data_IF_500775961677
#
_entry.id   IF_500775961677
#
_cell.length_a   1.000
_cell.length_b   1.000
_cell.length_c   1.000
_cell.angle_alpha   90.00
_cell.angle_beta   90.00
_cell.angle_gamma   90.00
#
_symmetry.space_group_name_H-M   'P 1'
#
loop_
_entity.id
_entity.type
_entity.pdbx_description
1 polymer ?
#
# COMPACT_ATOMS: atom_id res chain seq x y z
N UNK A 1 20.69 25.93 -30.67
CA UNK A 1 19.20 25.98 -29.84
C UNK A 1 18.93 24.74 -30.30
N UNK A 2 18.55 23.21 -29.73
CA UNK A 2 18.56 22.62 -28.66
C UNK A 2 18.61 21.08 -28.64
N UNK A 3 19.86 21.10 -27.12
CA UNK A 3 20.53 19.65 -27.11
C UNK A 3 20.17 19.83 -25.54
N UNK A 4 18.57 19.25 -25.17
CA UNK A 4 18.34 19.54 -23.49
C UNK A 4 17.13 18.78 -23.15
N UNK A 5 16.63 18.13 -23.99
CA UNK A 5 15.35 17.36 -23.83
C UNK A 5 15.16 15.43 -23.52
N UNK A 6 16.46 14.88 -24.56
CA UNK A 6 16.18 13.49 -23.76
C UNK A 6 16.72 12.88 -22.72
N UNK A 7 17.19 13.85 -21.56
CA UNK A 7 17.44 12.88 -19.93
C UNK A 7 16.09 12.47 -19.44
N UNK A 8 14.95 13.48 -19.52
CA UNK A 8 13.68 13.52 -18.70
C UNK A 8 12.74 12.35 -19.62
N UNK A 9 12.90 12.12 -20.55
CA UNK A 9 11.86 11.09 -21.45
C UNK A 9 12.01 9.47 -21.20
N UNK A 10 14.22 9.95 -20.68
CA UNK A 10 14.32 7.76 -20.71
C UNK A 10 14.18 7.30 -19.36
N UNK A 11 13.73 8.39 -18.14
CA UNK A 11 13.47 8.24 -16.94
C UNK A 11 12.05 7.83 -16.76
N UNK A 12 11.22 8.67 -17.58
CA UNK A 12 9.79 7.93 -17.33
C UNK A 12 8.99 6.23 -17.49
N UNK A 13 9.74 6.01 -19.01
CA UNK A 13 9.31 4.87 -19.01
C UNK A 13 10.23 3.70 -18.43
N UNK A 14 11.24 3.98 -17.80
CA UNK A 14 11.89 2.94 -16.79
C UNK A 14 10.85 2.72 -15.28
N UNK A 15 10.38 3.98 -15.08
CA UNK A 15 9.32 4.11 -13.55
C UNK A 15 8.26 3.09 -14.39
N UNK A 16 7.57 3.85 -15.11
CA UNK A 16 6.22 3.26 -15.79
C UNK A 16 6.56 1.62 -15.73
N UNK A 17 7.35 0.91 -16.62
CA UNK A 17 7.72 -0.38 -16.47
C UNK A 17 7.76 -1.05 -15.21
N UNK A 18 8.41 -0.44 -14.76
CA UNK A 18 9.21 -1.25 -12.90
C UNK A 18 7.14 -1.09 -12.05
N UNK A 19 6.54 -0.08 -12.22
CA UNK A 19 5.38 -0.05 -11.48
C UNK A 19 4.35 -0.86 -12.21
N UNK A 20 4.26 -1.53 -13.73
CA UNK A 20 3.77 -2.67 -14.26
C UNK A 20 4.08 -4.55 -14.06
N UNK A 21 5.46 -4.36 -12.95
CA UNK A 21 5.59 -5.66 -12.56
C UNK A 21 4.77 -5.96 -11.41
N UNK A 22 4.26 -6.98 -11.65
CA UNK A 22 3.84 -8.22 -10.39
C UNK A 22 5.12 -7.87 -9.35
N UNK A 23 4.45 -7.64 -8.41
CA UNK A 23 5.31 -7.88 -6.88
C UNK A 23 6.43 -6.00 -6.69
N UNK A 24 5.71 -5.56 -7.55
CA UNK A 24 6.51 -3.91 -7.50
C UNK A 24 5.55 -3.27 -6.30
N UNK A 25 6.86 -2.95 -5.51
CA UNK A 25 6.01 -1.40 -4.09
C UNK A 25 5.71 -0.30 -4.86
N UNK A 26 3.79 0.06 -4.77
CA UNK A 26 3.82 0.89 -5.15
C UNK A 26 3.75 2.10 -4.68
N UNK A 27 4.07 3.02 -4.36
CA UNK A 27 3.89 4.46 -3.44
C UNK A 27 2.13 4.56 -3.38
N UNK A 28 1.90 5.06 -2.40
CA UNK A 28 0.30 5.66 -1.81
C UNK A 28 -0.34 6.59 -2.46
N UNK A 29 0.62 7.12 -2.88
CA UNK A 29 -0.19 8.52 -3.93
C UNK A 29 -0.36 7.97 -5.50
N UNK A 30 0.41 7.07 -5.63
CA UNK A 30 0.58 6.47 -6.74
C UNK A 30 -0.77 4.89 -7.67
N UNK A 31 -1.12 5.11 -6.04
CA UNK A 31 -2.02 3.51 -5.76
C UNK A 31 -3.47 3.78 -6.95
N UNK A 32 -4.08 4.78 -6.85
CA UNK A 32 -5.24 5.34 -8.04
C UNK A 32 -4.60 5.35 -9.60
N UNK A 33 -3.54 5.67 -9.85
CA UNK A 33 -3.21 5.30 -11.44
C UNK A 33 -2.55 3.97 -11.75
N UNK A 34 -2.80 2.81 -10.82
CA UNK A 34 -2.10 1.73 -11.15
C UNK A 34 -3.41 1.33 -12.18
N UNK A 35 -2.54 0.95 -13.51
CA UNK A 35 -4.01 -0.10 -14.46
C UNK A 35 -4.33 -1.22 -13.76
N UNK A 36 -4.28 -1.90 -12.40
CA UNK A 36 -4.23 -3.28 -12.35
C UNK A 36 -5.10 -2.80 -10.50
N UNK A 37 -6.42 -3.72 -10.68
CA UNK A 37 -7.27 -4.06 -9.16
C UNK A 37 -6.46 -3.91 -7.94
N UNK A 38 -5.57 -4.35 -8.28
CA UNK A 38 -4.72 -4.93 -6.72
C UNK A 38 -3.33 -4.51 -6.95
N UNK A 39 -2.87 -3.94 -5.91
CA UNK A 39 -1.18 -3.32 -5.14
C UNK A 39 -0.57 -3.91 -4.09
N UNK A 40 1.03 -4.49 -4.35
CA UNK A 40 1.71 -3.95 -3.09
C UNK A 40 1.82 -2.56 -2.82
N UNK A 41 1.74 -2.54 -1.62
CA UNK A 41 2.72 -0.95 -1.08
C UNK A 41 2.74 -1.56 0.10
N UNK A 42 3.66 -0.60 0.73
CA UNK A 42 4.59 -0.58 1.85
C UNK A 42 4.87 0.64 3.15
N UNK A 43 4.41 0.53 4.34
CA UNK A 43 4.46 1.73 4.72
C UNK A 43 4.37 1.10 6.29
N UNK A 44 4.39 2.52 7.06
CA UNK A 44 4.08 2.17 8.52
C UNK A 44 2.63 2.17 8.69
N UNK A 45 2.42 1.66 10.22
CA UNK A 45 1.08 1.66 10.39
C UNK A 45 0.72 2.38 11.67
N UNK A 46 0.52 3.90 10.93
CA UNK A 46 0.30 5.23 11.84
C UNK A 46 -0.66 5.33 13.05
N UNK A 47 -2.15 4.72 12.72
CA UNK A 47 -3.58 4.73 13.42
C UNK A 47 -3.87 3.44 13.29
N UNK A 48 -4.26 2.87 14.63
CA UNK A 48 -5.69 2.09 14.38
C UNK A 48 -6.69 2.48 14.94
N UNK A 49 -7.74 2.33 14.32
CA UNK A 49 -9.37 2.64 14.72
C UNK A 49 -10.03 1.32 15.55
N UNK A 50 -11.05 1.87 16.16
CA UNK A 50 -12.06 0.52 16.46
C UNK A 50 -12.96 0.20 15.31
N UNK A 51 -12.95 -0.65 15.16
CA UNK A 51 -13.73 -1.50 13.97
C UNK A 51 -15.43 -1.32 14.01
N UNK A 52 -15.79 0.01 12.87
CA UNK A 52 -17.45 -0.17 13.15
C UNK A 52 -18.28 -0.88 12.82
N UNK A 53 -17.89 -2.33 12.48
CA UNK A 53 -18.73 -3.51 11.72
C UNK A 53 -17.81 -4.56 12.24
N UNK A 54 -18.56 -6.07 12.66
CA UNK A 54 -18.32 -7.01 13.25
C UNK A 54 -17.24 -7.72 11.88
N UNK A 55 -18.18 -7.19 10.81
CA UNK A 55 -17.51 -7.78 9.10
C UNK A 55 -15.25 -7.12 8.94
N UNK A 56 -15.32 -5.97 9.69
CA UNK A 56 -14.29 -5.58 9.92
C UNK A 56 -13.01 -6.30 11.02
N UNK A 57 -12.18 -6.62 10.50
CA UNK A 57 -11.03 -7.25 11.89
C UNK A 57 -10.12 -6.33 11.91
N UNK A 58 -9.83 -5.19 11.31
CA UNK A 58 -8.93 -4.04 11.41
C UNK A 58 -9.26 -2.78 10.81
N UNK A 59 -8.62 -2.02 10.96
CA UNK A 59 -9.00 -0.67 10.36
C UNK A 59 -8.21 -0.01 10.61
N UNK A 60 -7.13 0.84 9.81
CA UNK A 60 -6.20 2.01 9.92
C UNK A 60 -5.62 2.61 9.11
N UNK A 61 -4.29 3.65 9.38
CA UNK A 61 -3.91 4.22 8.47
C UNK A 61 -2.61 3.76 8.47
N UNK A 62 -1.96 3.31 6.84
CA UNK A 62 -1.00 3.31 6.58
C UNK A 62 0.02 4.39 5.64
N UNK A 63 1.06 4.19 6.80
CA UNK A 63 1.78 6.41 6.00
C UNK A 63 3.15 5.53 5.25
N UNK A 64 3.93 5.98 4.58
CA UNK A 64 4.76 6.17 3.72
C UNK A 64 5.57 7.04 3.45
N UNK A 65 6.63 7.58 2.70
CA UNK A 65 6.91 8.96 2.47
C UNK A 65 6.28 9.69 1.42
N UNK A 66 5.34 9.41 0.44
CA UNK A 66 4.57 9.79 -0.64
C UNK A 66 3.25 10.18 -0.24
N UNK A 67 2.59 9.86 1.20
CA UNK A 67 1.59 10.06 1.50
C UNK A 67 0.92 8.83 2.64
N UNK A 68 -0.77 8.70 2.77
CA UNK A 68 -1.27 8.23 3.84
C UNK A 68 -2.66 7.41 3.19
N UNK A 69 -2.95 6.36 3.58
CA UNK A 69 -3.93 5.73 2.93
C UNK A 69 -4.58 4.71 4.07
N UNK A 70 -5.99 4.78 4.57
CA UNK A 70 -7.07 3.64 4.89
C UNK A 70 -6.73 2.30 4.32
N UNK A 71 -6.14 1.14 5.23
CA UNK A 71 -6.34 -0.03 4.59
C UNK A 71 -7.72 -0.51 5.78
N UNK A 72 -8.23 -1.38 5.59
CA UNK A 72 -9.49 -2.06 5.88
C UNK A 72 -9.18 -3.38 5.76
N UNK A 73 -8.82 -4.49 7.00
CA UNK A 73 -9.05 -6.04 7.18
C UNK A 73 -10.12 -6.54 7.44
N UNK A 74 -10.66 -7.20 6.62
CA UNK A 74 -12.15 -8.31 6.41
C UNK A 74 -11.86 -9.45 7.62
N UNK A 75 -12.41 -9.64 8.61
CA UNK A 75 -12.48 -10.98 9.54
C UNK A 75 -12.42 -12.16 8.92
N UNK A 76 -13.60 -12.07 7.56
CA UNK A 76 -13.39 -13.54 6.80
C UNK A 76 -11.84 -13.61 5.83
N UNK A 77 -10.53 -12.44 6.09
CA UNK A 77 -9.62 -12.46 5.13
C UNK A 77 -8.92 -13.40 6.20
N UNK A 78 -8.49 -13.44 7.37
CA UNK A 78 -7.80 -13.73 8.58
C UNK A 78 -6.66 -13.84 8.36
N UNK A 79 -6.37 -12.30 8.51
CA UNK A 79 -5.15 -11.58 8.02
C UNK A 79 -4.51 -11.15 9.42
N UNK A 80 -3.08 -11.53 9.35
CA UNK A 80 -1.85 -10.74 10.68
C UNK A 80 -2.35 -9.73 11.31
N UNK A 81 -2.91 -9.47 12.63
CA UNK A 81 -3.00 -8.38 12.89
C UNK A 81 -1.77 -7.51 13.24
N UNK A 82 -1.74 -6.21 12.87
CA UNK A 82 -1.56 -5.07 12.93
C UNK A 82 -1.41 -4.20 14.25
N UNK A 83 0.15 -3.95 14.65
CA UNK A 83 0.39 -3.09 15.48
C UNK A 83 0.69 -1.52 15.06
N UNK A 84 0.52 -0.32 15.56
CA UNK A 84 0.56 0.63 15.69
C UNK A 84 2.21 0.42 15.68
N UNK A 85 2.91 1.32 14.87
CA UNK A 85 4.04 1.62 14.31
C UNK A 85 5.14 0.55 13.67
N UNK A 86 4.13 -0.75 13.29
CA UNK A 86 4.59 -1.78 12.87
C UNK A 86 4.87 -1.09 10.95
N UNK A 87 5.97 -1.72 10.78
CA UNK A 87 6.69 -1.19 9.08
C UNK A 87 6.24 -2.98 8.50
N UNK A 88 5.23 -2.30 7.46
CA UNK A 88 4.51 -3.82 6.88
C UNK A 88 4.66 -3.42 5.37
N UNK A 89 4.68 -4.54 4.77
CA UNK A 89 4.75 -4.78 2.85
C UNK A 89 2.71 -5.48 3.24
N UNK A 90 2.05 -4.95 2.50
CA UNK A 90 0.67 -5.37 2.15
C UNK A 90 1.16 -6.17 1.19
N UNK A 91 0.87 -7.05 0.36
CA UNK A 91 0.51 -7.52 -0.88
C UNK A 91 -0.49 -7.93 -1.40
N UNK A 92 -0.97 -7.85 -2.40
CA UNK A 92 -2.05 -7.87 -3.55
C UNK A 92 -3.73 -7.45 -2.84
N UNK A 93 -3.65 -6.13 -2.19
CA UNK A 93 -4.54 -5.16 -1.93
C UNK A 93 -5.17 -4.70 -2.64
N UNK A 94 -6.57 -5.17 -2.63
CA UNK A 94 -7.30 -4.77 -3.76
C UNK A 94 -7.35 -3.44 -2.76
N UNK A 95 -7.37 -2.31 -4.07
CA UNK A 95 -7.80 -0.68 -3.65
C UNK A 95 -8.95 -0.28 -4.59
N UNK A 96 -9.93 0.62 -3.77
CA UNK A 96 -11.27 1.50 -4.40
C UNK A 96 -10.95 2.76 -3.95
N UNK A 97 -11.52 3.86 -4.78
CA UNK A 97 -11.92 4.72 -4.61
C UNK A 97 -12.94 5.02 -3.58
N UNK A 98 -13.06 5.92 -2.79
CA UNK A 98 -14.63 6.06 -1.70
C UNK A 98 -14.21 7.61 -1.93
N UNK A 99 -14.88 8.11 -3.06
CA UNK A 99 -15.20 9.68 -3.02
C UNK A 99 -13.37 10.03 -3.79
N UNK A 100 -13.32 10.92 -2.86
CA UNK A 100 -11.63 11.20 -3.88
C UNK A 100 -10.51 10.85 -3.27
N UNK A 101 -10.65 9.88 -1.82
CA UNK A 101 -9.83 8.92 -1.75
C UNK A 101 -9.30 7.76 -1.65
N UNK A 102 -8.05 7.32 -2.11
CA UNK A 102 -7.90 6.26 -2.40
C UNK A 102 -8.14 5.38 -0.99
N UNK A 103 -8.79 4.17 -0.68
CA UNK A 103 -8.29 3.09 -0.12
C UNK A 103 -7.92 1.85 -0.14
N UNK A 104 -7.26 0.73 0.37
CA UNK A 104 -7.29 -0.36 0.67
C UNK A 104 -7.20 -1.09 1.19
N UNK A 105 -7.65 -2.74 1.14
CA UNK A 105 -8.61 -3.92 1.83
C UNK A 105 -7.74 -4.93 1.19
N UNK A 106 -7.40 -5.64 2.81
CA UNK A 106 -6.77 -6.82 2.98
C UNK A 106 -8.13 -7.83 2.46
N UNK A 107 -7.92 -8.53 1.37
CA UNK A 107 -8.90 -9.65 1.39
C UNK A 107 -8.15 -10.95 1.67
N UNK A 108 -9.03 -12.29 1.58
CA UNK A 108 -8.55 -13.54 1.26
C UNK A 108 -7.05 -13.81 0.64
N UNK A 109 -6.78 -13.43 -0.43
CA UNK A 109 -5.61 -12.95 -1.47
C UNK A 109 -4.40 -12.25 -1.25
N UNK A 110 -5.05 -11.58 -0.14
CA UNK A 110 -3.59 -10.34 0.63
C UNK A 110 -2.79 -11.39 1.26
N UNK A 111 -1.27 -10.75 1.25
CA UNK A 111 -0.54 -11.19 2.50
C UNK A 111 0.25 -9.72 2.82
N UNK A 112 0.10 -10.11 4.34
CA UNK A 112 0.63 -9.29 5.16
C UNK A 112 2.45 -9.83 5.75
N UNK A 113 3.90 -8.51 4.89
CA UNK A 113 5.13 -9.34 5.45
C UNK A 113 5.58 -8.52 5.97
N UNK A 114 6.07 -8.88 7.17
CA UNK A 114 7.07 -8.00 7.98
C UNK A 114 8.27 -8.22 8.02
N UNK A 115 8.58 -7.22 7.03
CA UNK A 115 10.34 -6.80 6.53
C UNK A 115 11.12 -7.02 8.28
N UNK A 116 12.62 -7.43 8.12
CA UNK A 116 13.38 -8.01 9.24
C UNK A 116 13.47 -7.01 10.20
N UNK A 117 13.36 -5.51 9.76
CA UNK A 117 13.57 -4.50 10.63
C UNK A 117 12.75 -4.41 11.86
N UNK A 118 11.53 -4.76 11.85
CA UNK A 118 10.70 -4.84 13.17
C UNK A 118 10.46 -6.35 14.10
N UNK A 119 12.25 -6.43 14.06
CA UNK A 119 13.01 -7.07 15.71
C UNK A 119 13.10 -5.66 16.77
N UNK A 120 11.88 -5.91 17.31
CA UNK A 120 12.17 -4.70 18.49
C UNK A 120 12.82 -5.31 19.55
N UNK A 121 13.55 -4.54 19.83
CA UNK A 121 14.43 -4.90 21.50
C UNK A 121 13.57 -3.74 22.40
N UNK A 122 12.68 -4.19 23.33
CA UNK A 122 12.81 -3.76 24.93
C UNK A 122 11.93 -4.42 25.31
#
# INVERSE_FOLDING_TARGET
>A
MNAGADLQTAVLDTLEEVKATPGAIVPIDEIGSVGRSEVDIEGRVKTLWTPSHPSIAQVGLLEDETGTVKFTSWAKSNQPWLAEDDVVRLRNVAWNYYGERVSVALTGWSDVVFPSSSQQPR
#
